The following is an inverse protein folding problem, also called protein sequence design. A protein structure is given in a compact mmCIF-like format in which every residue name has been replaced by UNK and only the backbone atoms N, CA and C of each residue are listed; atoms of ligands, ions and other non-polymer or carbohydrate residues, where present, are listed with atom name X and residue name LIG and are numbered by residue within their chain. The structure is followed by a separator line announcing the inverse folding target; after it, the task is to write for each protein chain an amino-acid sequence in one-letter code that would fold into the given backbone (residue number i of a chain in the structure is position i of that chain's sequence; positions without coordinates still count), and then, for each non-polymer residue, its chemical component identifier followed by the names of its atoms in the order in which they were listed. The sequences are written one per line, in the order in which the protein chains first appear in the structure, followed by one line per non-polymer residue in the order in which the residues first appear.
data_IF_907922651319
#
_entry.id   IF_907922651319
#
_cell.length_a   1.000
_cell.length_b   1.000
_cell.length_c   1.000
_cell.angle_alpha   90.00
_cell.angle_beta   90.00
_cell.angle_gamma   90.00
#
_symmetry.space_group_name_H-M   'P 1'
#
loop_
_entity.id
_entity.type
_entity.pdbx_description
1 polymer ?
#
# COMPACT_ATOMS: atom_id res chain seq x y z
N UNK A 1 -17.32 -0.74 32.74
CA UNK A 1 -16.47 -2.10 32.11
C UNK A 1 -14.97 -1.47 32.25
N UNK A 2 -14.12 -2.13 32.59
CA UNK A 2 -12.69 -1.57 32.38
C UNK A 2 -12.16 -1.52 30.90
N UNK A 3 -11.47 -0.25 30.82
CA UNK A 3 -11.33 -0.29 29.32
C UNK A 3 -10.16 -0.93 28.72
N UNK A 4 -8.84 -1.02 29.32
CA UNK A 4 -8.08 -1.91 29.32
C UNK A 4 -8.31 -3.35 29.41
N UNK A 5 -9.13 -3.57 30.39
CA UNK A 5 -9.61 -5.19 30.04
C UNK A 5 -9.75 -5.41 28.81
N UNK A 6 -10.97 -4.64 28.29
CA UNK A 6 -11.72 -4.94 27.10
C UNK A 6 -10.44 -4.69 25.77
N UNK A 7 -9.43 -4.28 26.17
CA UNK A 7 -8.70 -4.28 24.72
C UNK A 7 -7.44 -4.98 24.97
N UNK A 8 -7.51 -5.38 26.04
CA UNK A 8 -6.22 -6.73 26.50
C UNK A 8 -6.94 -7.80 25.76
N UNK A 9 -8.41 -7.81 26.43
CA UNK A 9 -9.18 -9.20 25.48
C UNK A 9 -9.23 -9.06 23.83
N UNK A 10 -9.53 -7.78 23.40
CA UNK A 10 -9.51 -7.45 22.28
C UNK A 10 -7.88 -8.30 21.29
N UNK A 11 -6.77 -7.61 22.29
CA UNK A 11 -5.37 -8.07 21.24
C UNK A 11 -5.39 -9.77 21.48
N UNK A 12 -5.69 -10.05 22.76
CA UNK A 12 -5.55 -11.86 22.39
C UNK A 12 -6.25 -12.55 21.56
N UNK A 13 -7.63 -12.07 21.19
CA UNK A 13 -8.13 -12.17 20.14
C UNK A 13 -8.35 -11.95 18.73
N UNK A 14 -7.22 -11.19 18.37
CA UNK A 14 -6.72 -11.05 17.01
C UNK A 14 -5.18 -11.68 16.80
N UNK A 15 -4.43 -12.08 18.08
CA UNK A 15 -3.51 -12.79 18.18
C UNK A 15 -3.78 -14.42 17.72
N UNK A 16 -5.13 -14.96 18.40
CA UNK A 16 -5.24 -16.21 17.58
C UNK A 16 -6.25 -15.88 16.52
N UNK A 17 -6.66 -15.13 15.95
CA UNK A 17 -6.99 -15.23 14.43
C UNK A 17 -5.31 -15.04 13.84
N UNK A 18 -4.91 -14.17 14.16
CA UNK A 18 -3.52 -14.16 13.32
C UNK A 18 -3.19 -15.50 13.41
N UNK A 19 -2.56 -16.03 14.10
CA UNK A 19 -2.34 -17.72 14.48
C UNK A 19 -2.91 -18.58 13.82
N UNK A 20 -4.03 -18.50 13.79
CA UNK A 20 -4.87 -19.91 12.84
C UNK A 20 -4.99 -19.19 11.77
N UNK A 21 -4.75 -17.73 10.68
CA UNK A 21 -4.47 -17.68 9.77
C UNK A 21 -3.40 -18.16 8.85
N UNK A 22 -2.60 -17.54 9.91
CA UNK A 22 -0.95 -17.87 9.38
C UNK A 22 -0.72 -19.63 9.47
N UNK A 23 -1.26 -20.40 10.45
CA UNK A 23 -1.56 -21.83 10.45
C UNK A 23 -1.95 -22.61 9.11
N UNK A 24 -3.32 -21.89 8.56
CA UNK A 24 -3.63 -22.48 7.54
C UNK A 24 -3.51 -22.33 6.59
N UNK A 25 -2.40 -20.92 6.26
CA UNK A 25 -1.77 -20.35 4.82
C UNK A 25 -0.69 -21.55 4.86
N UNK A 26 0.83 -21.79 6.48
CA UNK A 26 1.16 -23.02 6.34
C UNK A 26 1.01 -24.51 5.58
N UNK A 27 0.20 -24.95 6.02
CA UNK A 27 -0.49 -26.07 6.20
C UNK A 27 -1.03 -25.96 4.29
N UNK A 28 -1.14 -24.93 4.09
CA UNK A 28 -1.52 -24.95 2.35
C UNK A 28 -0.16 -25.24 1.91
N UNK A 29 0.74 -24.83 1.87
CA UNK A 29 1.81 -24.67 1.26
C UNK A 29 2.76 -26.10 1.31
N UNK A 30 2.98 -26.25 2.65
CA UNK A 30 3.75 -27.65 3.05
C UNK A 30 2.87 -28.63 2.40
N UNK A 31 1.84 -28.73 2.62
CA UNK A 31 1.12 -30.39 2.68
C UNK A 31 0.32 -30.33 0.87
N UNK A 32 0.26 -29.34 -0.11
CA UNK A 32 -0.65 -29.41 -1.24
C UNK A 32 0.43 -29.16 -2.31
N UNK A 33 0.21 -29.46 -3.19
CA UNK A 33 0.53 -29.38 -4.42
C UNK A 33 0.27 -28.24 -4.88
N UNK A 34 1.53 -28.06 -5.43
CA UNK A 34 1.24 -26.67 -6.77
C UNK A 34 0.37 -26.49 -7.92
N UNK A 35 -0.64 -27.63 -8.20
CA UNK A 35 -1.66 -27.83 -8.74
C UNK A 35 -2.58 -27.61 -7.96
N UNK A 36 -2.99 -28.56 -6.96
CA UNK A 36 -4.00 -27.94 -5.87
C UNK A 36 -4.07 -26.29 -5.48
N UNK A 37 -3.28 -25.78 -4.99
CA UNK A 37 -3.03 -24.57 -4.73
C UNK A 37 -3.10 -23.46 -5.75
N UNK A 38 -3.04 -24.18 -7.27
CA UNK A 38 -3.55 -22.77 -8.28
C UNK A 38 -4.99 -22.98 -8.38
N UNK A 39 -5.64 -24.40 -7.82
CA UNK A 39 -6.83 -24.70 -8.17
C UNK A 39 -7.99 -23.78 -7.25
N UNK A 40 -6.72 -24.17 -5.85
CA UNK A 40 -7.65 -23.20 -5.28
C UNK A 40 -7.56 -21.58 -5.25
N UNK A 41 -6.64 -20.87 -5.90
CA UNK A 41 -6.40 -19.65 -6.09
C UNK A 41 -5.46 -19.17 -5.81
N UNK A 42 -4.72 -19.22 -4.67
CA UNK A 42 -3.23 -19.43 -3.85
C UNK A 42 -2.30 -18.79 -4.41
N UNK A 43 -2.06 -19.82 -5.95
CA UNK A 43 -0.88 -19.85 -6.41
C UNK A 43 -1.33 -19.42 -7.84
N UNK A 44 -0.57 -18.63 -8.23
CA UNK A 44 -0.53 -18.64 -10.08
C UNK A 44 0.98 -19.15 -10.57
N UNK A 45 0.56 -20.18 -11.00
CA UNK A 45 2.20 -21.18 -12.21
C UNK A 45 1.47 -21.85 -13.04
N UNK A 46 2.18 -22.38 -14.29
CA UNK A 46 3.63 -21.45 -14.35
C UNK A 46 3.63 -20.10 -14.72
N UNK A 47 4.61 -19.42 -14.36
CA UNK A 47 4.15 -17.71 -14.75
C UNK A 47 6.00 -17.95 -15.58
N UNK A 48 6.23 -16.88 -16.54
CA UNK A 48 7.57 -16.47 -17.29
C UNK A 48 7.69 -15.16 -17.01
N UNK A 49 9.29 -14.89 -16.28
CA UNK A 49 9.90 -14.01 -16.51
C UNK A 49 10.35 -13.24 -17.59
N UNK A 50 9.93 -12.36 -17.98
CA UNK A 50 9.73 -11.40 -19.01
C UNK A 50 10.74 -10.01 -18.98
N UNK A 51 10.84 -9.42 -18.14
CA UNK A 51 11.55 -8.25 -17.53
C UNK A 51 11.48 -7.93 -16.09
N UNK A 52 12.44 -7.24 -16.65
CA UNK A 52 12.96 -6.54 -14.74
C UNK A 52 14.15 -5.39 -15.29
N UNK A 53 13.07 -4.10 -14.05
CA UNK A 53 13.65 -2.80 -13.68
C UNK A 53 13.26 -2.53 -12.64
N UNK A 54 14.37 -1.17 -12.25
CA UNK A 54 14.39 -0.77 -10.99
C UNK A 54 13.43 0.61 -10.83
N UNK A 55 12.04 -0.05 -10.33
CA UNK A 55 11.37 0.83 -9.87
C UNK A 55 11.39 2.10 -9.01
N UNK A 56 10.36 2.70 -8.81
CA UNK A 56 10.04 3.49 -7.79
C UNK A 56 10.55 3.26 -6.33
N UNK A 57 11.06 3.57 -5.19
CA UNK A 57 11.24 3.00 -3.78
C UNK A 57 12.22 1.99 -4.22
N UNK A 58 13.51 2.38 -5.38
CA UNK A 58 14.34 1.17 -5.42
C UNK A 58 13.99 0.09 -5.10
N UNK A 59 12.77 -0.49 -5.85
CA UNK A 59 12.27 -1.96 -5.62
C UNK A 59 12.60 -2.40 -6.53
N UNK A 60 13.71 -3.58 -6.90
CA UNK A 60 13.52 -4.38 -8.17
C UNK A 60 11.86 -4.60 -8.93
N UNK A 61 11.33 -4.71 -10.09
CA UNK A 61 10.18 -4.61 -10.42
C UNK A 61 10.24 -6.18 -11.54
N UNK A 62 9.68 -7.08 -10.85
CA UNK A 62 9.61 -8.07 -12.16
C UNK A 62 8.40 -7.91 -12.95
N UNK A 63 8.74 -8.29 -14.09
CA UNK A 63 7.24 -8.88 -15.23
C UNK A 63 7.55 -10.31 -15.58
N UNK A 64 6.31 -10.79 -15.60
CA UNK A 64 5.27 -11.49 -15.48
C UNK A 64 4.52 -11.64 -16.66
N UNK A 65 4.98 -12.90 -17.70
CA UNK A 65 3.68 -13.62 -18.69
C UNK A 65 2.78 -14.49 -17.89
N UNK A 66 1.53 -13.82 -17.77
CA UNK A 66 0.73 -14.83 -17.67
C UNK A 66 0.18 -16.03 -18.51
N UNK A 67 0.28 -17.31 -18.49
CA UNK A 67 -0.48 -17.84 -19.59
C UNK A 67 -2.02 -17.76 -19.43
N UNK A 68 -2.57 -17.82 -20.64
CA UNK A 68 -4.00 -17.01 -20.94
C UNK A 68 -5.28 -17.63 -20.85
N UNK A 69 -4.54 -19.24 -20.28
CA UNK A 69 -6.08 -19.38 -19.03
C UNK A 69 -5.71 -19.39 -17.75
N UNK A 70 -5.24 -18.59 -16.82
CA UNK A 70 -4.67 -18.22 -15.27
C UNK A 70 -5.54 -17.19 -15.61
N UNK A 71 -6.77 -17.53 -14.57
CA UNK A 71 -7.42 -15.99 -14.05
C UNK A 71 -6.76 -15.61 -12.94
N UNK A 72 -6.46 -14.44 -12.72
CA UNK A 72 -5.67 -13.75 -11.59
C UNK A 72 -6.47 -14.18 -10.01
N UNK A 73 -8.04 -14.44 -10.10
CA UNK A 73 -8.75 -14.79 -9.42
C UNK A 73 -8.78 -13.33 -8.55
N UNK A 74 -8.43 -14.13 -7.08
CA UNK A 74 -7.71 -13.50 -5.87
C UNK A 74 -6.30 -12.21 -5.55
N UNK A 75 -5.56 -12.53 -6.84
CA UNK A 75 -4.22 -11.80 -6.72
C UNK A 75 -4.54 -10.57 -7.22
N UNK A 76 -4.50 -9.32 -6.51
CA UNK A 76 -4.67 -7.79 -6.95
C UNK A 76 -3.48 -6.83 -6.92
N UNK A 77 -3.64 -5.46 -7.55
CA UNK A 77 -2.62 -4.72 -6.65
C UNK A 77 -2.76 -4.71 -4.91
N UNK A 78 -1.41 -4.33 -4.57
CA UNK A 78 -1.21 -3.97 -3.06
C UNK A 78 -0.80 -5.36 -2.81
N UNK A 79 -1.48 -6.59 -3.16
CA UNK A 79 -1.06 -7.98 -2.45
C UNK A 79 0.38 -8.07 -2.01
N UNK A 80 0.65 -9.02 -1.67
CA UNK A 80 2.27 -9.68 -0.95
C UNK A 80 1.86 -11.20 -1.16
N UNK A 81 3.13 -11.02 -2.49
CA UNK A 81 3.64 -12.44 -2.71
C UNK A 81 4.81 -12.77 -2.62
N UNK A 82 4.83 -14.47 -2.62
CA UNK A 82 6.08 -14.67 -3.04
C UNK A 82 6.56 -15.49 -3.69
N UNK A 83 7.61 -15.12 -4.68
CA UNK A 83 8.10 -15.54 -6.19
C UNK A 83 8.90 -17.11 -5.72
N UNK A 84 8.52 -17.93 -6.46
CA UNK A 84 9.46 -19.33 -6.25
C UNK A 84 9.34 -19.99 -7.88
N UNK A 85 10.64 -20.83 -8.18
CA UNK A 85 10.44 -21.36 -8.94
C UNK A 85 10.48 -23.38 -8.58
N UNK A 86 9.96 -23.94 -9.81
CA UNK A 86 10.02 -25.27 -9.40
C UNK A 86 8.22 -25.81 -9.05
N UNK A 87 8.35 -26.92 -8.43
CA UNK A 87 6.91 -27.54 -8.28
C UNK A 87 6.72 -27.57 -7.23
N UNK A 88 8.54 -27.53 -5.89
CA UNK A 88 8.24 -28.25 -4.75
C UNK A 88 8.58 -26.60 -4.10
N UNK A 89 7.84 -26.49 -3.15
CA UNK A 89 7.82 -25.43 -2.42
C UNK A 89 9.00 -25.09 -1.12
N UNK A 90 10.30 -24.28 -1.57
CA UNK A 90 11.23 -24.36 -0.79
C UNK A 90 11.01 -23.32 0.06
N UNK A 91 10.96 -23.36 1.15
CA UNK A 91 10.81 -21.99 2.25
C UNK A 91 12.02 -21.08 1.87
N UNK A 92 12.98 -21.45 1.45
CA UNK A 92 14.40 -20.76 1.58
C UNK A 92 14.76 -20.19 0.03
N UNK A 93 13.93 -20.54 -0.69
CA UNK A 93 14.24 -20.21 -2.17
C UNK A 93 13.03 -19.04 -2.94
N UNK A 94 12.81 -18.46 -1.81
CA UNK A 94 11.41 -17.38 -2.02
C UNK A 94 11.94 -15.96 -2.31
N UNK A 95 11.46 -15.13 -3.13
CA UNK A 95 11.21 -13.73 -3.12
C UNK A 95 9.95 -13.35 -2.88
N UNK A 96 9.95 -12.70 -1.99
CA UNK A 96 8.62 -11.78 -1.00
C UNK A 96 8.94 -10.08 -1.99
N UNK A 97 7.54 -10.11 -2.50
CA UNK A 97 7.62 -9.04 -3.28
C UNK A 97 5.75 -8.48 -2.72
N UNK A 98 5.61 -7.19 -3.66
CA UNK A 98 4.43 -6.52 -3.57
C UNK A 98 3.83 -6.54 -5.00
N UNK A 99 2.91 -7.58 -5.82
CA UNK A 99 2.01 -7.34 -6.93
C UNK A 99 1.52 -5.15 -6.98
N UNK A 100 2.33 -5.13 -8.07
CA UNK A 100 1.94 -3.59 -8.14
C UNK A 100 0.74 -3.76 -9.07
N UNK A 101 0.90 -4.26 -10.44
CA UNK A 101 -0.46 -4.37 -11.34
C UNK A 101 -0.79 -5.30 -12.06
N UNK A 102 -2.04 -6.26 -12.16
CA UNK A 102 -1.67 -7.11 -13.28
C UNK A 102 -2.74 -6.34 -14.42
N UNK A 103 -2.29 -6.60 -15.92
CA UNK A 103 -3.00 -5.94 -16.73
C UNK A 103 -2.61 -6.88 -17.93
N UNK A 104 -3.35 -6.74 -19.03
CA UNK A 104 -2.60 -7.90 -20.46
C UNK A 104 -2.21 -8.53 -20.00
N UNK A 105 -2.43 -9.33 -19.40
CA UNK A 105 -1.80 -10.74 -19.20
C UNK A 105 -0.50 -11.08 -18.55
N UNK A 106 -0.48 -9.69 -17.91
CA UNK A 106 1.41 -9.31 -17.34
C UNK A 106 1.05 -8.95 -16.16
N UNK A 107 2.04 -9.56 -14.92
CA UNK A 107 1.96 -9.33 -13.44
C UNK A 107 2.78 -8.31 -12.94
N UNK A 108 3.02 -7.49 -12.69
CA UNK A 108 4.36 -7.00 -12.17
C UNK A 108 4.49 -6.59 -10.60
N UNK A 109 5.63 -6.96 -10.21
CA UNK A 109 6.03 -7.27 -8.81
C UNK A 109 6.90 -6.85 -8.48
N UNK A 110 6.83 -5.65 -7.42
CA UNK A 110 8.17 -5.18 -6.97
C UNK A 110 8.71 -6.00 -5.48
N UNK A 111 9.57 -6.09 -5.69
CA UNK A 111 10.42 -6.35 -4.19
C UNK A 111 11.91 -6.01 -4.21
N UNK A 112 12.48 -5.91 -2.73
CA UNK A 112 12.86 -5.26 -1.97
C UNK A 112 14.33 -6.22 -2.04
N UNK A 113 14.47 -7.29 -3.09
CA UNK A 113 15.74 -8.17 -3.30
C UNK A 113 16.77 -7.59 -3.39
N UNK A 114 18.31 -7.21 -3.08
CA UNK A 114 19.46 -6.81 -3.33
C UNK A 114 20.08 -7.46 -4.60
N UNK A 115 20.22 -8.96 -4.38
CA UNK A 115 20.43 -9.81 -5.35
C UNK A 115 20.08 -11.04 -5.64
N UNK A 116 19.73 -10.89 -7.01
CA UNK A 116 18.65 -12.13 -7.59
C UNK A 116 19.38 -13.14 -8.08
N UNK A 117 18.54 -14.62 -6.66
CA UNK A 117 18.88 -15.85 -6.91
C UNK A 117 19.06 -16.42 -8.51
N UNK A 118 20.40 -16.94 -8.66
CA UNK A 118 20.38 -17.83 -9.95
C UNK A 118 18.86 -18.29 -10.30
N UNK A 119 18.33 -19.58 -9.32
CA UNK A 119 17.09 -19.96 -9.75
C UNK A 119 15.92 -19.63 -10.63
N UNK A 120 15.91 -17.82 -10.35
CA UNK A 120 14.77 -17.21 -10.74
C UNK A 120 14.86 -17.42 -12.34
N UNK A 121 16.18 -17.53 -12.94
CA UNK A 121 16.08 -17.95 -14.66
C UNK A 121 15.58 -19.30 -14.59
N UNK A 122 15.37 -19.82 -14.37
CA UNK A 122 14.88 -21.55 -13.81
C UNK A 122 14.01 -21.36 -14.80
N UNK A 123 13.32 -22.21 -15.65
CA UNK A 123 11.53 -22.50 -16.17
C UNK A 123 10.53 -22.59 -15.40
N UNK A 124 9.51 -22.14 -15.33
CA UNK A 124 8.59 -22.48 -14.46
C UNK A 124 8.80 -21.82 -13.17
N UNK A 125 8.65 -20.45 -13.15
CA UNK A 125 8.50 -19.82 -11.41
C UNK A 125 6.55 -19.52 -11.76
N UNK A 126 6.75 -18.86 -10.50
CA UNK A 126 5.18 -19.00 -9.67
C UNK A 126 5.46 -18.02 -8.67
N UNK A 127 3.87 -17.69 -8.62
CA UNK A 127 3.90 -16.91 -7.19
C UNK A 127 2.77 -16.90 -6.09
N UNK A 128 3.09 -17.03 -4.74
CA UNK A 128 2.05 -17.76 -3.72
C UNK A 128 1.41 -16.15 -3.14
N UNK A 129 -0.12 -16.27 -2.62
CA UNK A 129 -0.17 -15.28 -2.04
C UNK A 129 0.30 -14.99 -0.71
N UNK A 130 0.66 -14.56 0.05
CA UNK A 130 1.22 -14.22 1.35
C UNK A 130 0.08 -14.35 2.07
N UNK A 131 0.32 -14.58 3.48
CA UNK A 131 -0.05 -14.02 5.06
C UNK A 131 0.20 -12.93 4.76
N UNK A 132 -0.81 -11.96 5.53
CA UNK A 132 -0.85 -10.59 5.53
C UNK A 132 -0.49 -10.23 7.05
N UNK A 133 0.99 -10.71 7.21
CA UNK A 133 1.25 -10.38 9.03
C UNK A 133 1.55 -9.17 8.98
N UNK A 134 1.69 -8.14 8.03
CA UNK A 134 2.40 -6.62 8.16
C UNK A 134 0.74 -6.25 8.40
N UNK A 135 -0.33 -6.00 7.88
CA UNK A 135 -1.49 -6.33 8.78
C UNK A 135 -1.87 -6.48 9.91
N UNK A 136 -1.92 -7.15 10.49
CA UNK A 136 -1.61 -8.13 11.76
C UNK A 136 -0.79 -7.12 12.87
N UNK A 137 0.58 -6.96 12.34
CA UNK A 137 1.40 -6.19 13.01
C UNK A 137 1.09 -4.53 13.33
N UNK A 138 0.99 -3.92 12.10
CA UNK A 138 -0.21 -2.65 12.60
C UNK A 138 -1.36 -2.67 13.49
N UNK A 139 -2.33 -3.53 13.27
CA UNK A 139 -3.68 -3.68 14.06
C UNK A 139 -3.00 -3.84 15.80
N UNK A 140 -1.56 -4.58 15.90
CA UNK A 140 -1.17 -4.94 17.00
C UNK A 140 -1.02 -3.75 17.83
N UNK A 141 0.20 -3.32 16.90
CA UNK A 141 0.87 -1.65 17.72
C UNK A 141 -0.24 -0.42 17.98
N UNK A 142 -1.23 -0.60 16.76
CA UNK A 142 -2.09 0.21 17.04
C UNK A 142 -3.17 0.23 18.58
N UNK A 143 -3.61 -1.26 18.72
CA UNK A 143 -4.05 -1.47 20.27
C UNK A 143 -2.96 -0.76 21.26
N UNK A 144 -1.83 -1.50 21.33
CA UNK A 144 -0.60 -1.02 22.06
C UNK A 144 -0.48 0.57 22.48
N UNK A 145 -0.36 1.16 20.92
CA UNK A 145 -0.65 2.56 21.43
C UNK A 145 -1.90 3.68 21.95
N UNK A 146 -3.33 2.81 21.69
CA UNK A 146 -4.50 3.00 21.92
C UNK A 146 -4.28 2.72 23.51
N UNK A 147 -3.73 1.73 24.80
CA UNK A 147 -3.90 0.94 25.60
C UNK A 147 -2.92 2.24 26.45
N UNK A 148 -1.40 2.17 26.32
CA UNK A 148 -0.75 3.29 26.51
C UNK A 148 -0.86 4.42 26.41
N UNK A 149 -1.67 5.13 25.72
CA UNK A 149 -2.32 6.37 25.88
C UNK A 149 -2.63 7.31 27.44
N UNK A 150 -1.93 8.18 27.80
CA UNK A 150 -2.28 8.50 29.07
C UNK A 150 -1.98 10.43 28.50
N UNK A 151 -3.27 10.88 28.85
CA UNK A 151 -3.38 12.29 29.33
C UNK A 151 -3.04 12.94 27.89
N UNK A 152 -3.33 12.73 26.88
CA UNK A 152 -3.12 13.09 25.27
C UNK A 152 -4.44 12.85 25.03
N UNK A 153 -4.52 13.42 23.53
CA UNK A 153 -6.08 13.69 22.80
C UNK A 153 -6.04 11.86 22.58
N UNK A 154 -5.22 11.26 22.25
CA UNK A 154 -5.74 9.73 21.91
C UNK A 154 -6.25 8.96 23.40
N UNK A 155 -5.75 9.15 24.56
CA UNK A 155 -6.18 8.57 25.76
C UNK A 155 -7.84 9.15 25.93
N UNK A 156 -8.42 10.42 25.71
CA UNK A 156 -9.55 11.60 25.67
C UNK A 156 -10.43 10.47 24.92
N UNK A 157 -10.01 10.64 23.30
CA UNK A 157 -10.48 9.60 22.50
C UNK A 157 -10.99 8.53 22.91
N UNK A 158 -9.98 7.56 23.17
CA UNK A 158 -10.56 6.33 23.98
C UNK A 158 -11.63 6.06 25.41
N UNK A 159 -11.72 6.90 25.76
CA UNK A 159 -12.50 7.40 27.29
C UNK A 159 -14.11 7.33 25.87
N UNK A 160 -13.78 8.34 25.15
CA UNK A 160 -15.28 8.63 24.18
C UNK A 160 -15.65 7.56 24.11
N UNK A 161 -14.86 6.86 22.72
CA UNK A 161 -15.51 5.47 22.04
C UNK A 161 -15.67 4.39 23.34
N UNK A 162 -15.75 4.06 24.53
CA UNK A 162 -15.44 3.55 25.35
C UNK A 162 -16.66 3.79 26.63
N UNK A 163 -17.17 5.29 26.10
CA UNK A 163 -18.30 5.30 26.70
C UNK A 163 -18.04 6.25 28.46
N UNK A 164 -16.88 6.48 28.76
CA UNK A 164 -16.31 7.09 29.61
C UNK A 164 -16.53 8.56 30.04
N UNK A 165 -16.13 9.07 28.65
CA UNK A 165 -16.71 10.62 28.87
C UNK A 165 -17.33 10.94 27.41
N UNK A 166 -18.05 11.63 27.51
CA UNK A 166 -18.94 12.54 26.39
C UNK A 166 -18.15 13.04 25.22
N UNK A 167 -18.42 13.14 23.86
CA UNK A 167 -18.09 13.78 22.88
C UNK A 167 -18.46 15.48 23.00
N UNK A 168 -17.57 16.39 22.63
CA UNK A 168 -17.65 17.50 22.39
C UNK A 168 -18.46 18.07 21.58
N UNK A 169 -18.76 19.16 21.44
CA UNK A 169 -19.55 19.73 20.15
C UNK A 169 -19.39 21.29 20.06
N UNK A 170 -19.17 22.02 18.47
CA UNK A 170 -19.24 23.48 18.75
C UNK A 170 -20.40 24.06 17.71
N UNK A 171 -20.40 24.82 17.70
CA UNK A 171 -21.77 25.50 16.75
C UNK A 171 -21.29 25.96 15.45
N UNK A 172 -20.84 25.10 14.35
CA UNK A 172 -20.31 25.94 12.89
C UNK A 172 -21.20 25.99 11.99
N UNK A 173 -21.34 26.75 10.76
CA UNK A 173 -22.55 27.19 10.33
C UNK A 173 -22.00 26.02 9.16
N UNK A 174 -23.02 25.53 8.35
CA UNK A 174 -23.21 24.03 7.61
C UNK A 174 -23.23 25.31 6.41
N UNK A 175 -23.22 25.18 5.25
CA UNK A 175 -23.45 25.61 4.01
C UNK A 175 -24.79 24.83 3.26
N UNK A 176 -26.09 25.56 3.11
CA UNK A 176 -26.99 24.26 2.49
C UNK A 176 -26.79 23.66 1.18
N UNK A 177 -27.23 22.37 1.18
CA UNK A 177 -26.47 21.91 -0.24
C UNK A 177 -27.58 21.31 -0.61
N UNK A 178 -28.40 22.15 -1.86
CA UNK A 178 -29.98 21.45 -2.59
C UNK A 178 -29.70 20.42 -3.18
N UNK A 179 -28.44 19.48 -3.41
CA UNK A 179 -28.22 18.10 -3.76
C UNK A 179 -28.43 17.12 -2.66
N UNK A 180 -28.52 17.51 -0.92
CA UNK A 180 -28.49 16.95 0.05
C UNK A 180 -30.30 16.70 0.62
N UNK A 181 -30.92 15.75 0.65
CA UNK A 181 -32.56 15.47 1.68
C UNK A 181 -31.52 15.98 2.73
N UNK A 182 -33.08 16.12 4.15
CA UNK A 182 -33.09 16.85 5.73
C UNK A 182 -32.08 15.76 5.95
N UNK A 183 -31.77 14.79 5.96
CA UNK A 183 -31.37 13.83 6.90
C UNK A 183 -29.57 13.82 6.85
N UNK A 184 -29.69 14.10 5.16
CA UNK A 184 -27.71 14.23 5.06
C UNK A 184 -28.07 15.57 5.32
N UNK A 185 -28.35 16.65 5.24
CA UNK A 185 -27.99 17.70 5.52
C UNK A 185 -27.17 17.96 6.87
N UNK A 186 -28.57 17.17 7.96
CA UNK A 186 -28.37 17.36 9.55
C UNK A 186 -26.89 16.48 10.17
N UNK A 187 -26.92 15.58 9.16
CA UNK A 187 -25.57 14.42 8.97
C UNK A 187 -24.35 15.53 8.59
N UNK A 188 -24.25 16.48 7.32
CA UNK A 188 -22.83 17.18 7.38
C UNK A 188 -23.19 18.19 8.91
N UNK A 189 -23.78 18.53 9.13
CA UNK A 189 -24.59 19.50 10.21
C UNK A 189 -23.61 18.78 11.46
N UNK A 190 -24.11 17.91 11.78
CA UNK A 190 -23.46 17.09 12.96
C UNK A 190 -22.28 16.76 12.94
N UNK A 191 -21.64 16.59 11.62
CA UNK A 191 -19.78 15.89 11.40
C UNK A 191 -18.93 17.75 11.61
N UNK A 192 -19.89 18.60 11.06
CA UNK A 192 -19.28 19.90 11.75
C UNK A 192 -18.98 20.41 12.57
N UNK A 193 -20.21 20.00 13.58
CA UNK A 193 -20.23 20.64 15.00
C UNK A 193 -19.42 19.63 15.62
N UNK A 194 -18.82 18.43 15.50
CA UNK A 194 -18.41 17.52 16.41
C UNK A 194 -16.55 17.72 16.31
N UNK A 195 -16.04 17.85 17.75
CA UNK A 195 -15.04 18.39 18.24
C UNK A 195 -14.47 16.51 17.80
N UNK A 196 -14.98 15.92 18.70
CA UNK A 196 -14.17 14.76 19.14
C UNK A 196 -14.50 13.30 17.62
N UNK A 197 -15.47 12.75 17.78
CA UNK A 197 -16.23 12.19 16.91
C UNK A 197 -17.60 12.17 16.20
N UNK A 198 -18.04 11.84 15.22
CA UNK A 198 -19.24 11.90 14.76
C UNK A 198 -19.49 10.44 14.03
N UNK A 199 -20.54 9.65 13.70
CA UNK A 199 -21.03 8.69 13.62
C UNK A 199 -22.22 8.75 12.19
N UNK A 200 -21.97 8.35 10.72
CA UNK A 200 -22.83 8.46 10.02
C UNK A 200 -23.15 7.16 9.53
N UNK A 201 -24.46 6.81 9.93
CA UNK A 201 -24.92 5.48 10.17
C UNK A 201 -26.34 5.19 8.72
N UNK A 202 -26.34 3.96 7.99
CA UNK A 202 -27.34 4.29 7.21
C UNK A 202 -27.08 3.10 6.73
N UNK A 203 -28.46 2.40 5.81
CA UNK A 203 -28.24 1.20 5.09
C UNK A 203 -27.47 1.28 3.91
N UNK A 204 -27.37 0.08 3.32
CA UNK A 204 -26.72 0.69 1.76
C UNK A 204 -27.85 1.66 0.79
N UNK A 205 -27.00 2.12 -0.07
CA UNK A 205 -28.01 3.18 -0.94
C UNK A 205 -28.60 4.54 -0.36
N UNK A 206 -28.30 4.84 0.71
CA UNK A 206 -28.69 6.08 1.55
C UNK A 206 -28.02 7.35 1.15
N UNK A 207 -27.02 6.96 0.60
CA UNK A 207 -25.99 8.62 0.14
C UNK A 207 -24.95 8.83 1.06
N UNK A 208 -24.53 7.30 1.86
CA UNK A 208 -23.44 7.81 2.94
C UNK A 208 -21.99 8.54 2.26
N UNK A 209 -22.24 8.00 1.07
CA UNK A 209 -20.49 8.97 0.41
C UNK A 209 -21.27 9.92 0.11
N UNK A 210 -21.78 10.37 -0.60
CA UNK A 210 -22.25 11.66 -0.74
C UNK A 210 -22.33 12.67 0.57
N UNK A 211 -22.61 12.06 1.40
CA UNK A 211 -23.02 13.27 2.68
C UNK A 211 -21.50 13.09 2.89
N UNK A 212 -20.52 12.49 2.89
CA UNK A 212 -19.12 12.36 3.42
C UNK A 212 -18.45 13.54 2.49
N UNK A 213 -18.60 12.81 1.19
CA UNK A 213 -17.98 13.69 0.24
C UNK A 213 -18.36 15.20 0.61
N UNK A 214 -19.54 15.38 0.72
CA UNK A 214 -20.10 17.12 0.94
C UNK A 214 -19.27 17.44 2.47
N UNK A 215 -19.51 16.99 3.15
CA UNK A 215 -18.80 16.98 4.83
C UNK A 215 -17.31 17.16 4.77
N UNK A 216 -16.50 16.61 3.91
CA UNK A 216 -15.22 17.14 3.55
C UNK A 216 -15.03 18.33 2.62
N UNK A 217 -15.75 18.45 1.64
CA UNK A 217 -15.82 19.36 1.20
C UNK A 217 -16.12 20.80 1.92
N UNK A 218 -16.72 21.03 2.43
CA UNK A 218 -16.98 21.65 4.13
C UNK A 218 -15.93 22.01 4.71
N UNK A 219 -15.87 20.80 5.11
CA UNK A 219 -14.23 20.86 6.07
C UNK A 219 -12.84 20.97 5.84
N UNK A 220 -12.94 21.10 4.48
CA UNK A 220 -11.27 21.03 3.72
C UNK A 220 -11.38 23.24 3.41
N UNK A 221 -12.41 23.90 3.62
CA UNK A 221 -12.47 25.32 3.48
C UNK A 221 -11.98 25.99 5.04
N UNK A 222 -11.89 25.24 6.34
CA UNK A 222 -10.83 25.42 7.77
C UNK A 222 -9.78 24.57 7.59
N UNK A 223 -9.88 23.37 7.40
CA UNK A 223 -9.21 22.51 7.53
C UNK A 223 -7.80 22.34 6.62
N UNK A 224 -6.11 22.17 6.90
CA UNK A 224 -5.49 21.88 5.90
C UNK A 224 -4.87 21.03 5.40
N UNK A 225 -5.41 20.00 5.84
CA UNK A 225 -5.27 18.90 5.88
C UNK A 225 -6.37 17.80 6.45
N UNK A 226 -6.67 16.81 5.03
CA UNK A 226 -8.13 15.74 5.55
C UNK A 226 -7.24 14.27 5.18
N UNK A 227 -7.56 13.36 6.16
CA UNK A 227 -6.95 12.06 6.25
C UNK A 227 -8.49 11.21 5.71
N UNK A 228 -8.60 10.53 4.82
CA UNK A 228 -9.62 9.48 4.72
C UNK A 228 -8.89 8.49 4.51
N UNK A 229 -9.72 7.58 4.98
CA UNK A 229 -9.10 5.90 5.26
C UNK A 229 -10.39 5.01 4.78
N UNK A 230 -10.20 3.98 4.24
CA UNK A 230 -11.01 3.14 4.16
C UNK A 230 -10.61 1.25 4.39
N UNK A 231 -10.60 0.68 4.78
CA UNK A 231 -10.30 -1.05 4.87
C UNK A 231 -10.23 -1.48 3.14
N UNK A 232 -11.20 -0.94 2.18
CA UNK A 232 -11.30 -1.20 1.08
C UNK A 232 -10.81 -0.22 0.25
N UNK A 233 -9.68 -0.51 -0.65
CA UNK A 233 -8.99 0.30 -1.76
C UNK A 233 -10.42 0.90 -2.74
N UNK A 234 -11.46 0.13 -2.77
CA UNK A 234 -12.33 0.41 -4.57
C UNK A 234 -12.68 1.29 -4.04
N UNK A 235 -13.10 2.09 -2.41
CA UNK A 235 -14.25 2.95 -1.51
C UNK A 235 -13.10 4.01 -1.40
N UNK A 236 -11.77 3.95 -0.94
CA UNK A 236 -11.12 4.95 -1.44
C UNK A 236 -10.86 5.52 -2.37
N UNK A 237 -10.54 4.89 -3.70
CA UNK A 237 -10.19 4.99 -5.14
C UNK A 237 -11.58 5.92 -5.61
N UNK A 238 -13.09 5.57 -5.25
CA UNK A 238 -14.13 6.08 -5.55
C UNK A 238 -14.28 7.84 -4.42
N UNK A 239 -13.57 7.56 -3.29
CA UNK A 239 -13.79 8.56 -2.41
C UNK A 239 -12.39 10.02 -3.38
N UNK A 240 -11.65 9.51 -3.70
CA UNK A 240 -10.79 10.03 -3.98
C UNK A 240 -11.15 10.79 -5.33
N UNK A 241 -11.50 10.09 -6.13
CA UNK A 241 -12.27 10.41 -7.76
C UNK A 241 -13.47 11.76 -7.97
N UNK A 242 -14.41 11.19 -6.61
CA UNK A 242 -15.41 12.45 -6.29
C UNK A 242 -14.73 13.61 -5.57
N UNK A 243 -13.68 13.39 -4.63
CA UNK A 243 -13.21 14.36 -3.79
C UNK A 243 -12.12 15.63 -5.24
N UNK A 244 -11.92 14.65 -5.82
CA UNK A 244 -10.84 15.77 -7.10
C UNK A 244 -11.77 16.14 -8.19
N UNK A 245 -12.89 15.36 -8.26
CA UNK A 245 -14.05 15.89 -9.34
C UNK A 245 -14.91 17.42 -9.43
N UNK A 246 -14.70 17.86 -7.45
CA UNK A 246 -15.13 18.99 -6.84
C UNK A 246 -14.38 20.15 -6.58
N UNK A 247 -13.00 19.50 -6.88
CA UNK A 247 -11.86 20.57 -7.14
C UNK A 247 -10.66 20.86 -6.07
N UNK A 248 -10.93 19.69 -4.76
CA UNK A 248 -9.99 19.94 -4.54
C UNK A 248 -8.36 18.70 -4.45
N UNK A 249 -7.67 19.31 -3.84
CA UNK A 249 -6.02 18.98 -3.66
C UNK A 249 -5.59 17.29 -3.42
N UNK A 250 -6.23 16.51 -4.04
CA UNK A 250 -6.51 15.16 -3.63
C UNK A 250 -4.86 14.67 -3.90
N UNK A 251 -4.13 13.83 -2.50
CA UNK A 251 -3.76 12.79 -2.69
C UNK A 251 -3.79 11.24 -2.50
N UNK A 252 -3.94 10.32 -3.27
CA UNK A 252 -4.11 9.23 -3.41
C UNK A 252 -2.83 8.21 -3.13
N UNK A 253 -2.99 7.52 -2.13
CA UNK A 253 -1.77 6.57 -1.17
C UNK A 253 -2.03 5.33 -1.72
N UNK A 254 -1.11 4.42 -1.69
CA UNK A 254 -1.30 3.22 -2.39
C UNK A 254 -1.58 2.87 -3.75
N UNK A 255 -1.90 1.69 -4.04
CA UNK A 255 -2.25 1.06 -5.50
C UNK A 255 -3.65 1.20 -5.39
N UNK A 256 -3.70 2.10 -6.88
CA UNK A 256 -4.88 1.82 -7.18
C UNK A 256 -5.65 0.77 -7.88
N UNK A 257 -7.07 0.34 -7.10
CA UNK A 257 -8.05 -0.73 -8.12
C UNK A 257 -8.26 -1.15 -9.51
N UNK A 258 -8.49 0.37 -9.75
CA UNK A 258 -9.04 0.77 -11.39
C UNK A 258 -7.86 1.16 -12.19
N UNK A 259 -7.13 1.31 -12.85
CA UNK A 259 -6.21 2.47 -13.78
C UNK A 259 -7.02 3.35 -14.56
N UNK A 260 -7.53 4.43 -14.33
CA UNK A 260 -8.20 5.55 -15.23
C UNK A 260 -6.92 6.54 -14.97
N UNK A 261 -7.01 7.56 -16.32
CA UNK A 261 -5.78 8.35 -16.39
C UNK A 261 -6.34 9.65 -14.80
N UNK A 262 -7.63 9.51 -14.84
CA UNK A 262 -7.88 10.66 -13.53
C UNK A 262 -7.81 9.87 -12.01
N UNK A 263 -7.71 9.16 -12.33
CA UNK A 263 -7.25 7.88 -10.69
C UNK A 263 -5.40 8.27 -10.96
N UNK A 264 -4.94 7.68 -11.66
CA UNK A 264 -3.48 8.04 -11.97
C UNK A 264 -2.71 8.88 -11.52
N UNK A 265 -3.63 10.11 -12.12
CA UNK A 265 -2.64 12.02 -12.15
C UNK A 265 -2.85 12.06 -10.53
N UNK A 266 -3.73 11.52 -9.65
CA UNK A 266 -4.19 11.87 -8.12
C UNK A 266 -3.52 11.02 -7.72
N UNK A 267 -2.58 9.88 -8.11
CA UNK A 267 -1.98 9.27 -6.79
C UNK A 267 -0.33 9.62 -6.78
N UNK A 268 0.24 8.91 -5.89
CA UNK A 268 2.05 9.48 -5.70
C UNK A 268 2.80 9.43 -6.45
N UNK A 269 2.62 8.19 -7.18
CA UNK A 269 3.63 7.31 -8.28
C UNK A 269 3.02 8.33 -9.63
N UNK A 270 1.70 8.24 -9.75
CA UNK A 270 1.23 9.50 -11.00
C UNK A 270 2.04 10.70 -11.05
N UNK A 271 1.51 11.29 -9.49
CA UNK A 271 2.78 12.63 -8.91
C UNK A 271 3.91 13.03 -9.62
N UNK A 272 4.43 11.61 -8.59
CA UNK A 272 5.82 11.44 -9.08
C UNK A 272 6.49 11.61 -10.62
N UNK A 273 6.04 10.75 -11.17
CA UNK A 273 6.00 10.35 -12.76
C UNK A 273 6.24 12.01 -13.27
N UNK A 274 4.84 13.10 -12.91
CA UNK A 274 5.15 14.42 -13.64
C UNK A 274 5.38 15.49 -13.20
N UNK A 275 6.31 15.46 -11.70
CA UNK A 275 7.35 16.26 -11.60
C UNK A 275 8.46 15.83 -12.10
N UNK A 276 9.21 17.58 -12.70
CA UNK A 276 9.95 17.83 -13.39
C UNK A 276 11.24 17.06 -12.72
N UNK A 277 11.32 16.54 -11.55
CA UNK A 277 12.73 16.14 -11.02
C UNK A 277 12.57 14.78 -11.48
N UNK A 278 11.39 14.49 -11.70
CA UNK A 278 11.50 12.42 -11.77
C UNK A 278 12.40 12.14 -13.20
N UNK A 279 13.16 13.01 -14.14
CA UNK A 279 13.64 12.74 -14.81
C UNK A 279 15.09 12.91 -14.50
N UNK A 280 15.65 13.80 -13.67
CA UNK A 280 16.58 13.23 -12.71
C UNK A 280 16.85 12.13 -12.01
N UNK A 281 16.06 12.15 -11.42
CA UNK A 281 15.78 10.66 -10.55
C UNK A 281 15.95 9.33 -11.74
N UNK A 282 15.57 9.22 -12.56
CA UNK A 282 15.07 8.31 -13.62
C UNK A 282 16.64 8.41 -14.12
N UNK A 283 17.40 9.11 -14.56
CA UNK A 283 18.69 9.03 -14.80
C UNK A 283 19.76 7.94 -14.15
N UNK A 284 19.65 9.22 -12.52
CA UNK A 284 20.34 8.34 -11.50
C UNK A 284 20.38 6.91 -10.91
N UNK A 285 19.04 6.58 -11.14
CA UNK A 285 18.79 5.27 -11.11
C UNK A 285 19.21 4.21 -12.29
N UNK A 286 18.82 4.87 -13.88
CA UNK A 286 19.23 4.16 -14.77
C UNK A 286 21.03 3.94 -14.80
N UNK A 287 21.84 5.28 -14.51
CA UNK A 287 23.40 4.87 -14.25
C UNK A 287 23.78 4.37 -13.01
N UNK A 288 22.91 3.92 -12.17
CA UNK A 288 23.23 3.15 -10.91
C UNK A 288 23.53 1.51 -11.28
N UNK A 289 22.12 1.42 -12.13
CA UNK A 289 22.06 -0.14 -13.31
C UNK A 289 23.41 -0.03 -14.26
N UNK A 290 23.61 0.87 -14.62
CA UNK A 290 25.12 0.57 -15.80
C UNK A 290 26.05 0.02 -15.07
N UNK A 291 26.30 1.04 -13.56
CA UNK A 291 27.42 0.38 -12.98
C UNK A 291 27.24 -0.47 -12.40
N UNK A 292 26.11 -1.36 -11.61
CA UNK A 292 25.57 -2.59 -11.11
C UNK A 292 26.15 -3.67 -12.16
N UNK A 293 25.30 -3.25 -13.52
CA UNK A 293 25.94 -4.51 -14.67
C UNK A 293 27.79 -4.53 -14.94
N UNK A 294 28.13 -3.37 -15.49
CA UNK A 294 29.33 -3.32 -15.38
C UNK A 294 30.33 -3.67 -14.11
N UNK A 295 30.01 -3.40 -12.92
CA UNK A 295 30.29 -4.36 -11.98
C UNK A 295 30.43 -5.80 -11.79
N UNK A 296 29.08 -6.31 -12.15
CA UNK A 296 28.59 -7.77 -12.29
C UNK A 296 29.44 -8.66 -13.46
N UNK A 297 29.81 -7.90 -14.41
CA UNK A 297 30.35 -8.56 -15.54
C UNK A 297 31.64 -9.44 -15.48
N UNK A 298 31.22 -10.79 -15.12
CA UNK A 298 32.65 -12.06 -15.43
C UNK A 298 33.56 -10.90 -16.57
N UNK A 299 34.94 -11.57 -15.04
CA UNK A 299 36.33 -11.75 -15.97
C UNK A 299 36.96 -12.39 -15.53
N UNK A 300 37.48 -13.13 -16.74
CA UNK A 300 38.53 -14.58 -16.30
C UNK A 300 39.48 -14.52 -15.27
N UNK A 301 40.01 -13.40 -15.67
CA UNK A 301 41.04 -12.84 -14.32
C UNK A 301 40.55 -12.11 -13.08
N UNK A 302 40.54 -12.55 -12.30
CA UNK A 302 39.61 -11.99 -11.40
C UNK A 302 41.21 -11.59 -10.01
N UNK A 303 41.79 -10.82 -9.79
CA UNK A 303 42.45 -10.22 -9.05
C UNK A 303 42.13 -9.26 -8.28
N UNK A 304 43.51 -8.50 -7.21
CA UNK A 304 42.76 -7.39 -6.37
C UNK A 304 42.23 -6.30 -7.03
N UNK A 305 42.73 -5.91 -8.00
CA UNK A 305 42.81 -4.71 -8.78
C UNK A 305 41.25 -4.96 -9.57
N UNK A 306 40.81 -5.75 -9.51
CA UNK A 306 39.27 -6.03 -10.49
C UNK A 306 38.52 -6.05 -9.25
N UNK A 307 39.33 -6.64 -7.98
CA UNK A 307 38.17 -6.86 -6.87
C UNK A 307 37.51 -4.93 -6.72
N UNK A 308 38.89 -3.96 -6.48
CA UNK A 308 38.82 -2.79 -6.09
C UNK A 308 38.07 -2.35 -7.66
N UNK A 309 38.20 -2.14 -8.33
CA UNK A 309 37.57 -1.80 -9.37
C UNK A 309 36.18 -1.88 -9.19
N UNK A 310 35.94 -3.46 -9.11
CA UNK A 310 34.15 -4.24 -8.76
C UNK A 310 33.48 -2.71 -7.42
N UNK A 311 34.27 -3.07 -6.35
CA UNK A 311 33.80 -2.37 -5.07
C UNK A 311 33.28 -1.01 -5.71
N UNK A 312 34.44 0.23 -6.34
CA UNK A 312 34.56 0.99 -7.16
C UNK A 312 32.97 1.46 -7.36
N UNK A 313 32.71 0.73 -8.49
CA UNK A 313 31.29 0.67 -9.10
C UNK A 313 30.03 0.15 -8.30
N UNK A 314 30.42 -0.41 -7.33
CA UNK A 314 29.13 -0.62 -6.53
C UNK A 314 29.12 0.37 -5.50
N UNK A 315 29.93 0.87 -4.95
CA UNK A 315 30.03 2.80 -3.87
C UNK A 315 29.01 3.49 -5.02
N UNK A 316 29.84 3.66 -6.17
CA UNK A 316 28.92 4.89 -7.15
C UNK A 316 27.59 4.47 -7.45
N UNK A 317 27.25 3.23 -7.27
CA UNK A 317 25.72 2.98 -7.52
C UNK A 317 25.19 3.27 -6.71
N UNK A 318 25.64 2.54 -5.35
CA UNK A 318 25.33 3.20 -4.23
C UNK A 318 24.82 4.56 -3.83
N UNK A 319 25.58 5.45 -3.91
CA UNK A 319 25.90 7.13 -4.02
C UNK A 319 24.81 7.61 -4.99
N UNK A 320 24.80 7.11 -6.21
CA UNK A 320 23.08 7.35 -7.25
C UNK A 320 22.34 7.22 -6.61
N UNK A 321 21.97 6.21 -5.78
CA UNK A 321 20.29 5.46 -5.39
C UNK A 321 20.58 6.09 -4.60
N UNK A 322 21.22 6.43 -3.72
CA UNK A 322 21.16 7.30 -2.21
C UNK A 322 20.75 9.28 -3.28
N UNK A 323 21.25 9.76 -3.55
CA UNK A 323 20.84 10.82 -4.60
C UNK A 323 19.04 10.55 -5.30
N UNK A 324 18.97 9.78 -5.84
CA UNK A 324 17.14 9.77 -6.21
C UNK A 324 16.82 9.38 -5.12
N UNK A 325 16.83 8.19 -4.09
CA UNK A 325 16.15 8.68 -2.67
C UNK A 325 16.10 9.76 -1.86
N UNK A 326 16.66 10.58 -1.98
CA UNK A 326 16.67 11.71 -1.38
C UNK A 326 15.52 13.24 -2.05
N UNK A 327 15.96 13.00 -3.65
CA UNK A 327 15.05 13.38 -4.42
C UNK A 327 13.18 12.76 -4.50
N UNK A 328 13.26 11.73 -4.67
CA UNK A 328 12.16 10.72 -4.34
C UNK A 328 11.66 10.85 -2.67
N UNK A 329 11.94 11.39 -1.71
CA UNK A 329 11.74 11.69 -0.63
C UNK A 329 11.41 13.20 -0.71
N UNK A 330 11.90 14.15 -1.25
CA UNK A 330 11.57 15.33 -1.48
C UNK A 330 10.54 15.68 -2.08
N UNK A 331 10.48 14.82 -3.21
CA UNK A 331 9.05 15.37 -3.99
C UNK A 331 7.54 14.93 -3.35
N UNK A 332 8.20 13.44 -2.56
CA UNK A 332 6.49 12.72 -2.06
C UNK A 332 6.77 13.99 -0.98
N UNK A 333 7.33 14.33 0.19
CA UNK A 333 6.62 15.47 0.88
C UNK A 333 5.97 16.61 0.40
N UNK A 334 6.70 17.29 -0.63
CA UNK A 334 6.27 18.26 -0.83
C UNK A 334 4.68 18.24 -1.78
N UNK A 335 4.46 16.61 -2.00
CA UNK A 335 3.09 16.32 -2.68
C UNK A 335 2.20 16.36 -1.25
N UNK A 336 2.63 15.86 -0.50
CA UNK A 336 1.68 15.30 1.01
C UNK A 336 1.60 16.82 1.42
N UNK A 337 2.36 17.89 1.62
CA UNK A 337 2.34 18.74 1.98
C UNK A 337 1.23 20.23 1.51
N UNK A 338 1.28 19.84 -0.43
CA UNK A 338 0.39 20.65 -1.24
C UNK A 338 -1.25 19.75 -1.12
N UNK A 339 -1.19 18.36 -0.65
CA UNK A 339 -2.83 18.16 -0.86
C UNK A 339 -3.48 18.20 0.49
N UNK A 340 -4.53 18.80 -0.04
CA UNK A 340 -5.76 19.10 0.87
C UNK A 340 -6.61 17.93 1.42
N UNK A 341 -6.58 16.51 0.95
CA UNK A 341 -7.28 15.83 1.42
C UNK A 341 -6.11 14.28 0.76
N UNK A 342 -5.68 13.53 1.87
CA UNK A 342 -4.70 12.11 1.81
C UNK A 342 -5.81 11.14 1.70
N UNK A 343 -5.61 10.28 0.85
CA UNK A 343 -6.68 9.14 0.26
C UNK A 343 -5.72 8.24 0.83
#
# INVERSE_FOLDING_TARGET
MDINSTLQKLQELLKLERDEEQFQYFQALEKQSVEERVKKGITLYPLRLTGMETGLGEYLQFEFDMPGKLSPGMFSGGKVVEIFCGKEYKRKEVIKGTIKQISKGKMFVATTCDELPDWLEDEGCGVNLVFDEYSYREMEGALKRVMAAEDNHLARFKKIIYGGAKPEFSEVFCEPVASLNPAQQEAVQKCLNAKDVAVIHGPPGTGKTTTLVEYILQASKKEKHILVCSPSNLAVDLLAEKLHRRGLQVLRLGNPTRISEELLSITLDGRLLSDPGYKDLKEFRKRADEFRKMARKYKRNFGPSERAQRQLLFTEAMDLLKEARNMEEYITTKQMEQAQVIC
#
